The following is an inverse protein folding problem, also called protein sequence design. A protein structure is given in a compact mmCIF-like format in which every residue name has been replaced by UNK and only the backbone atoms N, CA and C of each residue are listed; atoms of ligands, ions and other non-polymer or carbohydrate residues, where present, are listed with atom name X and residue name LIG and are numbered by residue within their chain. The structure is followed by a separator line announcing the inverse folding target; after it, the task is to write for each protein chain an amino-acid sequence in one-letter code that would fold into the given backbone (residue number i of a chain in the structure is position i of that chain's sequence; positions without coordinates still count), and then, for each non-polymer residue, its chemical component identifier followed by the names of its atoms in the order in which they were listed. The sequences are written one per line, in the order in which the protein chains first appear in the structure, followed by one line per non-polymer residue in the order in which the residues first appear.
data_IF_838270041806
#
_entry.id   IF_838270041806
#
_cell.length_a   1.000
_cell.length_b   1.000
_cell.length_c   1.000
_cell.angle_alpha   90.00
_cell.angle_beta   90.00
_cell.angle_gamma   90.00
#
_symmetry.space_group_name_H-M   'P 1'
#
loop_
_entity.id
_entity.type
_entity.pdbx_description
1 polymer ?
#
# COMPACT_ATOMS: atom_id res chain seq x y z
N UNK A 1 -10.78 12.81 -6.45
CA UNK A 1 -10.76 11.64 -5.88
C UNK A 1 -10.02 12.08 -4.50
N UNK A 2 -10.60 11.39 -3.50
CA UNK A 2 -9.87 11.45 -2.12
C UNK A 2 -8.59 10.64 -1.92
N UNK A 3 -7.50 11.12 -1.96
CA UNK A 3 -5.94 10.27 -1.56
C UNK A 3 -6.69 9.37 -1.31
N UNK A 4 -7.16 9.11 0.29
CA UNK A 4 -7.37 7.72 0.95
C UNK A 4 -7.95 6.59 0.37
N UNK A 5 -9.04 6.79 -0.80
CA UNK A 5 -9.59 5.60 -1.72
C UNK A 5 -8.13 5.24 -2.73
N UNK A 6 -7.47 5.56 -2.99
CA UNK A 6 -6.22 5.70 -3.96
C UNK A 6 -5.12 4.79 -2.78
N UNK A 7 -4.99 5.57 -1.66
CA UNK A 7 -4.36 4.29 -0.79
C UNK A 7 -4.85 3.18 -0.50
N UNK A 8 -5.88 3.35 -0.16
CA UNK A 8 -6.49 1.60 -0.13
C UNK A 8 -6.53 0.90 -1.12
N UNK A 9 -6.91 1.46 -2.43
CA UNK A 9 -6.59 0.30 -3.49
C UNK A 9 -5.39 -0.28 -3.56
N UNK A 10 -3.95 0.91 -3.63
CA UNK A 10 -2.84 0.54 -3.44
C UNK A 10 -2.53 -0.10 -2.23
N UNK A 11 -2.83 -0.60 -1.06
CA UNK A 11 -2.53 -1.44 -0.47
C UNK A 11 -3.46 -2.55 -0.55
N UNK A 12 -4.52 -2.67 -0.95
CA UNK A 12 -5.09 -3.89 -1.45
C UNK A 12 -4.47 -4.55 -2.12
N UNK A 13 -4.30 -3.73 -3.69
CA UNK A 13 -3.28 -4.03 -5.16
C UNK A 13 -1.57 -5.02 -4.09
N UNK A 14 -1.75 -3.96 -3.20
CA UNK A 14 -0.05 -5.27 -2.60
C UNK A 14 -0.52 -6.01 -1.96
N UNK A 15 -1.41 -6.35 -1.30
CA UNK A 15 -1.46 -7.70 -0.76
C UNK A 15 -2.28 -8.85 -1.95
N UNK A 16 -2.27 -8.15 -2.87
CA UNK A 16 -2.99 -9.25 -3.63
C UNK A 16 -1.38 -9.49 -4.98
N UNK A 17 -0.86 -8.97 -5.07
CA UNK A 17 0.87 -9.35 -5.38
C UNK A 17 1.08 -10.98 -6.26
N UNK A 18 0.67 -11.68 -5.11
CA UNK A 18 1.61 -12.59 -4.82
C UNK A 18 0.34 -13.58 -5.19
N UNK A 19 -0.91 -12.89 -5.84
CA UNK A 19 -2.03 -13.79 -5.76
C UNK A 19 -3.16 -14.12 -5.04
N UNK A 20 -2.53 -13.71 -3.62
CA UNK A 20 -3.48 -14.60 -3.03
C UNK A 20 -3.09 -13.66 -1.48
N UNK A 21 -4.70 -12.96 -1.04
CA UNK A 21 -4.06 -11.93 -0.19
C UNK A 21 -4.59 -13.28 1.19
N UNK A 22 -3.81 -12.29 2.33
CA UNK A 22 -3.57 -13.60 3.63
C UNK A 22 -4.94 -12.97 4.33
N UNK A 23 -5.63 -14.14 5.24
CA UNK A 23 -6.69 -13.70 6.13
C UNK A 23 -6.08 -12.53 7.33
N UNK A 24 -5.43 -12.16 7.38
CA UNK A 24 -4.88 -11.02 8.40
C UNK A 24 -4.54 -9.83 7.51
N UNK A 25 -4.40 -9.99 6.81
CA UNK A 25 -4.00 -9.23 5.24
C UNK A 25 -5.78 -8.27 5.06
N UNK A 26 -6.55 -9.27 5.26
CA UNK A 26 -7.63 -9.26 4.31
C UNK A 26 -8.55 -8.30 5.49
N UNK A 27 -8.34 -9.09 6.84
CA UNK A 27 -9.58 -8.47 8.15
C UNK A 27 -8.58 -7.02 8.43
N UNK A 28 -7.62 -6.62 8.09
CA UNK A 28 -7.16 -5.38 8.23
C UNK A 28 -7.66 -4.46 7.20
N UNK A 29 -7.46 -4.92 6.30
CA UNK A 29 -8.02 -4.37 4.63
C UNK A 29 -9.69 -3.79 5.01
N UNK A 30 -10.17 -4.80 5.97
CA UNK A 30 -11.89 -4.48 5.60
C UNK A 30 -11.77 -3.32 6.92
N UNK A 31 -11.12 -3.72 7.96
CA UNK A 31 -11.37 -2.59 9.47
C UNK A 31 -11.25 -1.21 8.96
N UNK A 32 -9.59 -1.27 8.26
CA UNK A 32 -9.13 0.19 7.64
C UNK A 32 -10.34 0.88 6.60
N UNK A 33 -10.94 0.24 5.61
CA UNK A 33 -11.98 0.35 4.87
C UNK A 33 -12.94 1.29 5.58
N UNK A 34 -13.47 0.30 6.54
CA UNK A 34 -14.63 0.66 6.95
C UNK A 34 -13.86 1.67 8.04
N UNK A 35 -13.38 2.23 8.69
CA UNK A 35 -12.70 3.10 9.51
C UNK A 35 -12.98 4.51 8.24
N UNK A 36 -12.17 4.21 7.62
CA UNK A 36 -12.03 5.64 6.33
C UNK A 36 -13.55 5.74 5.40
N UNK A 37 -14.71 4.90 6.35
CA UNK A 37 -15.84 4.69 5.21
C UNK A 37 -16.07 4.47 3.86
N UNK A 38 -15.22 3.91 3.26
CA UNK A 38 -14.37 3.33 2.01
C UNK A 38 -14.91 2.19 1.73
N UNK A 39 -15.42 1.14 2.68
CA UNK A 39 -15.78 -0.31 2.49
C UNK A 39 -16.61 -0.33 1.50
N UNK A 40 -17.95 0.16 1.61
CA UNK A 40 -19.06 0.14 0.45
C UNK A 40 -18.99 0.55 -0.84
N UNK A 41 -17.77 1.43 -0.89
CA UNK A 41 -17.10 1.89 -2.17
C UNK A 41 -17.19 0.63 -3.71
N UNK A 42 -18.43 1.38 -4.57
CA UNK A 42 -18.33 0.42 -5.28
C UNK A 42 -17.04 -0.30 -6.32
N UNK A 43 -16.34 0.68 -6.13
CA UNK A 43 -14.67 0.41 -6.68
C UNK A 43 -13.62 -0.49 -5.56
N UNK A 44 -14.11 -0.34 -4.02
CA UNK A 44 -13.66 -1.18 -3.20
C UNK A 44 -13.99 -2.30 -2.67
N UNK A 45 -15.40 -2.13 -2.63
CA UNK A 45 -15.84 -3.53 -2.18
C UNK A 45 -15.64 -5.01 -3.02
N UNK A 46 -15.83 -4.73 -4.54
CA UNK A 46 -15.74 -6.41 -5.04
C UNK A 46 -13.71 -6.35 -4.63
N UNK A 47 -12.65 -5.68 -4.74
CA UNK A 47 -12.01 -5.68 -3.88
C UNK A 47 -11.17 -6.37 -3.06
N UNK A 48 -12.13 -5.93 -2.01
CA UNK A 48 -11.82 -6.25 -0.81
C UNK A 48 -12.64 -7.47 -0.12
N UNK A 49 -13.52 -8.23 -0.50
CA UNK A 49 -14.08 -8.89 -0.76
C UNK A 49 -13.84 -10.14 -1.83
N UNK A 50 -12.40 -10.09 -2.31
CA UNK A 50 -11.78 -10.95 -2.96
C UNK A 50 -12.78 -11.48 -4.38
N UNK A 51 -14.02 -10.85 -4.76
CA UNK A 51 -15.01 -10.88 -5.71
C UNK A 51 -14.02 -10.93 -7.00
N UNK A 52 -13.28 -10.05 -7.42
CA UNK A 52 -12.07 -9.91 -8.17
C UNK A 52 -10.73 -9.88 -8.00
N UNK A 53 -10.01 -10.78 -8.47
CA UNK A 53 -8.80 -10.59 -8.39
C UNK A 53 -8.04 -9.28 -9.08
N UNK A 54 -7.19 -8.60 -8.24
CA UNK A 54 -5.93 -7.11 -9.09
C UNK A 54 -5.08 -7.49 -9.87
N UNK A 55 -5.41 -7.26 -11.20
CA UNK A 55 -4.27 -7.28 -11.76
C UNK A 55 -2.85 -6.43 -11.80
N UNK A 56 -1.43 -7.00 -11.47
CA UNK A 56 -0.71 -6.09 -10.93
C UNK A 56 -0.53 -4.87 -12.05
N UNK A 57 -1.26 -4.97 -13.51
CA UNK A 57 -1.06 -3.38 -14.22
C UNK A 57 -2.01 -2.68 -13.22
N UNK A 58 -3.06 -2.79 -12.75
CA UNK A 58 -3.88 -2.43 -12.12
C UNK A 58 -3.55 -1.39 -11.08
N UNK A 59 -2.47 -2.17 -10.46
CA UNK A 59 -2.15 -2.09 -9.07
C UNK A 59 -0.97 -0.88 -9.16
N UNK A 60 -0.17 -0.95 -10.47
CA UNK A 60 0.77 -0.07 -10.78
C UNK A 60 -0.19 1.56 -11.65
N UNK A 61 -1.27 0.98 -12.00
CA UNK A 61 -1.81 1.81 -12.65
C UNK A 61 -2.16 3.13 -11.46
N UNK A 62 -2.90 2.60 -10.32
CA UNK A 62 -2.92 3.28 -9.07
C UNK A 62 -2.01 3.99 -8.32
N UNK A 63 -0.46 3.17 -8.29
CA UNK A 63 0.74 3.81 -7.50
C UNK A 63 1.08 4.91 -8.47
N UNK A 64 0.94 4.93 -9.75
CA UNK A 64 1.50 6.07 -10.96
C UNK A 64 0.16 6.77 -11.15
N UNK A 65 -0.89 6.45 -10.61
CA UNK A 65 -2.24 7.99 -10.43
C UNK A 65 -2.08 8.67 -9.24
N UNK A 66 -1.25 8.35 -8.18
CA UNK A 66 -0.92 8.96 -6.91
C UNK A 66 0.41 9.86 -6.99
N UNK A 67 1.03 9.23 -7.63
CA UNK A 67 2.72 9.74 -7.75
C UNK A 67 2.69 11.05 -8.97
N UNK A 68 1.71 10.86 -9.75
CA UNK A 68 2.22 11.70 -11.41
C UNK A 68 2.93 11.17 -12.28
N UNK A 69 2.90 11.72 -13.16
CA UNK A 69 3.74 11.24 -14.53
C UNK A 69 4.96 11.38 -14.33
N UNK A 70 5.47 11.90 -13.18
CA UNK A 70 7.01 11.95 -12.92
C UNK A 70 7.66 11.77 -11.39
N UNK A 71 7.54 10.54 -11.32
CA UNK A 71 7.67 10.24 -9.65
C UNK A 71 9.07 10.35 -9.23
N UNK A 72 9.49 11.02 -7.94
CA UNK A 72 10.44 11.35 -7.88
C UNK A 72 10.45 10.50 -6.41
N UNK A 73 11.97 10.65 -6.03
CA UNK A 73 12.14 10.13 -4.20
C UNK A 73 11.05 10.47 -3.77
N UNK A 74 10.72 11.54 -3.62
CA UNK A 74 9.78 12.83 -2.73
C UNK A 74 8.29 12.23 -2.92
N UNK A 75 7.86 11.95 -4.10
CA UNK A 75 6.54 11.33 -4.03
C UNK A 75 6.13 9.69 -3.78
N UNK A 76 7.44 9.14 -3.74
CA UNK A 76 7.44 7.53 -3.10
C UNK A 76 7.66 7.60 -1.59
N UNK A 77 8.32 8.58 -1.16
CA UNK A 77 8.17 9.20 0.61
C UNK A 77 7.00 9.23 1.17
N UNK A 78 6.22 10.22 0.15
CA UNK A 78 4.60 10.48 0.48
C UNK A 78 3.95 10.12 0.19
N UNK A 79 4.11 8.52 -0.75
CA UNK A 79 3.62 7.67 -0.29
C UNK A 79 3.28 6.88 0.40
N UNK A 80 4.48 6.54 0.80
CA UNK A 80 4.94 5.68 2.18
C UNK A 80 4.39 6.47 3.38
N UNK A 81 4.85 7.62 3.95
CA UNK A 81 4.02 8.42 4.31
C UNK A 81 3.00 8.43 4.95
N UNK A 82 2.06 8.51 3.63
CA UNK A 82 0.31 8.67 3.91
C UNK A 82 -0.13 6.81 3.65
N UNK A 83 1.09 6.03 3.45
CA UNK A 83 0.20 4.76 3.86
C UNK A 83 0.29 4.53 5.72
N UNK A 84 1.71 4.67 5.97
CA UNK A 84 2.09 5.28 7.42
C UNK A 84 0.90 5.55 8.11
N UNK A 85 0.49 6.89 7.74
CA UNK A 85 -0.12 7.78 8.64
C UNK A 85 -1.58 7.56 8.38
N UNK A 86 -2.45 6.74 7.38
CA UNK A 86 -3.14 5.67 7.07
C UNK A 86 -3.47 4.34 7.96
N UNK A 87 -2.29 3.41 8.29
CA UNK A 87 -2.47 2.76 8.76
C UNK A 87 -2.09 3.31 10.91
N UNK A 88 -1.53 4.04 11.10
CA UNK A 88 -1.33 4.85 11.79
C UNK A 88 -2.16 5.92 12.58
N UNK A 89 -2.60 6.36 11.91
CA UNK A 89 -4.31 7.00 12.58
C UNK A 89 -4.40 5.96 13.69
N UNK A 90 -4.15 5.26 14.45
CA UNK A 90 -4.77 4.84 15.46
C UNK A 90 -3.94 4.67 16.55
N UNK A 91 -2.62 6.00 16.42
CA UNK A 91 -2.28 6.34 17.48
C UNK A 91 -0.59 5.77 18.64
N UNK A 92 -0.32 4.93 17.89
CA UNK A 92 0.93 3.91 17.96
C UNK A 92 2.08 4.35 17.18
N UNK A 93 3.03 5.23 17.26
CA UNK A 93 4.21 5.65 16.93
C UNK A 93 5.55 4.37 17.31
N UNK A 94 5.38 3.12 16.36
CA UNK A 94 6.17 2.04 16.74
C UNK A 94 7.26 2.52 16.30
N UNK A 95 8.72 2.12 16.51
CA UNK A 95 9.91 2.49 16.25
C UNK A 95 10.25 1.88 15.08
N UNK A 96 9.26 0.57 14.82
CA UNK A 96 9.59 -0.25 13.66
C UNK A 96 9.39 0.50 12.30
N UNK A 97 8.46 1.79 12.30
CA UNK A 97 8.80 2.44 11.21
C UNK A 97 9.67 3.41 10.63
N UNK A 98 10.56 3.94 11.36
CA UNK A 98 11.66 4.66 11.06
C UNK A 98 12.15 3.40 10.29
N UNK A 99 12.99 2.27 10.98
CA UNK A 99 13.66 1.02 10.22
C UNK A 99 13.20 0.70 8.52
N UNK A 100 11.82 1.28 8.70
CA UNK A 100 11.32 0.62 7.29
C UNK A 100 11.32 1.70 6.75
N UNK A 101 11.36 3.02 6.85
CA UNK A 101 11.29 3.84 5.95
C UNK A 101 12.47 4.05 5.12
N UNK A 102 13.78 4.01 6.50
CA UNK A 102 15.33 3.61 5.90
C UNK A 102 15.29 2.40 5.39
N UNK A 103 14.99 1.95 5.11
CA UNK A 103 14.78 0.04 4.16
C UNK A 103 14.74 0.43 2.85
N UNK A 104 13.50 0.95 2.67
CA UNK A 104 13.18 1.81 1.52
C UNK A 104 13.38 3.17 0.74
N UNK A 105 14.18 3.94 1.85
CA UNK A 105 14.99 4.42 1.26
C UNK A 105 16.72 3.66 0.45
N UNK A 106 16.73 2.76 1.01
CA UNK A 106 17.81 1.92 0.62
C UNK A 106 17.35 1.02 -1.03
N UNK A 107 16.43 0.98 -1.57
CA UNK A 107 15.87 0.81 -2.01
C UNK A 107 15.76 1.56 -3.85
N UNK A 108 16.52 2.17 -3.18
CA UNK A 108 16.86 3.94 -4.41
C UNK A 108 16.00 3.20 -5.89
N UNK A 109 15.13 3.83 -6.41
CA UNK A 109 15.20 3.46 -7.92
C UNK A 109 16.92 4.37 -8.94
N UNK A 110 17.12 5.30 -8.18
CA UNK A 110 18.48 6.05 -8.93
C UNK A 110 19.40 5.59 -9.21
N UNK A 111 19.49 3.93 -8.95
CA UNK A 111 20.27 2.81 -10.09
C UNK A 111 20.14 1.88 -10.90
N UNK A 112 18.68 2.97 -11.55
CA UNK A 112 18.39 2.25 -12.58
C UNK A 112 17.04 2.67 -13.19
N UNK A 113 16.81 3.26 -14.08
CA UNK A 113 16.05 3.47 -15.57
C UNK A 113 14.69 3.31 -15.18
N UNK A 114 13.63 4.41 -15.44
CA UNK A 114 12.85 5.01 -15.78
C UNK A 114 11.69 3.39 -16.35
N UNK A 115 11.04 3.63 -16.01
CA UNK A 115 9.70 2.53 -16.27
C UNK A 115 9.87 1.42 -15.58
N UNK A 116 10.87 0.43 -15.32
CA UNK A 116 11.18 -0.75 -14.49
C UNK A 116 11.38 -0.59 -12.56
N UNK A 117 11.38 0.43 -12.20
CA UNK A 117 10.82 0.39 -11.07
C UNK A 117 10.14 0.36 -9.96
N UNK A 118 9.03 0.41 -10.54
CA UNK A 118 7.58 0.04 -9.86
C UNK A 118 7.39 -1.10 -9.29
N UNK A 119 8.09 -2.57 -9.58
CA UNK A 119 8.06 -3.71 -8.95
C UNK A 119 8.74 -3.71 -7.15
N UNK A 120 9.82 -3.30 -7.22
CA UNK A 120 10.47 -2.84 -6.02
C UNK A 120 9.79 -2.34 -5.00
N UNK A 121 9.14 -1.02 -5.34
CA UNK A 121 8.40 -0.38 -4.16
C UNK A 121 7.25 -0.89 -3.77
N UNK A 122 6.42 -1.53 -4.71
CA UNK A 122 5.51 -2.75 -4.55
C UNK A 122 5.95 -3.46 -3.74
N UNK A 123 6.61 -4.80 -3.78
CA UNK A 123 7.14 -5.18 -3.12
C UNK A 123 7.52 -4.61 -1.46
N UNK A 124 8.32 -3.17 -1.37
CA UNK A 124 8.04 -2.90 -0.19
C UNK A 124 7.27 -2.57 0.33
N UNK A 125 6.66 -1.76 -0.31
CA UNK A 125 5.03 -1.28 0.64
C UNK A 125 4.21 -2.58 0.86
N UNK A 126 4.31 -4.13 -0.01
CA UNK A 126 4.09 -5.18 0.87
C UNK A 126 4.76 -5.59 1.89
N UNK A 127 5.98 -5.76 2.19
CA UNK A 127 7.04 -6.02 3.12
C UNK A 127 6.69 -5.11 4.58
N UNK A 128 6.33 -4.21 4.16
CA UNK A 128 6.04 -2.89 5.32
C UNK A 128 4.45 -3.50 5.53
N UNK A 129 3.51 -3.59 4.86
CA UNK A 129 2.48 -4.10 5.18
C UNK A 129 1.83 -5.68 5.85
N UNK A 130 2.69 -6.45 5.55
CA UNK A 130 2.53 -7.39 5.91
C UNK A 130 3.35 -7.54 7.39
N UNK A 131 4.71 -7.22 7.63
CA UNK A 131 4.95 -6.85 9.11
C UNK A 131 4.11 -6.31 9.84
N UNK A 132 3.63 -5.10 9.35
CA UNK A 132 2.51 -4.60 10.05
C UNK A 132 1.52 -5.72 11.06
N UNK A 133 0.73 -5.88 9.70
CA UNK A 133 -0.42 -6.73 10.00
C UNK A 133 -0.03 -8.23 10.65
N UNK A 134 1.84 -9.22 10.74
CA UNK A 134 1.94 -9.72 11.65
C UNK A 134 1.83 -9.42 13.22
N UNK A 135 2.57 -7.92 13.28
CA UNK A 135 2.73 -7.43 14.37
C UNK A 135 1.65 -7.21 15.56
N UNK A 136 0.30 -6.83 14.60
CA UNK A 136 -1.09 -6.49 15.40
C UNK A 136 -1.76 -8.33 15.81
N UNK A 137 -0.87 -8.74 15.43
CA UNK A 137 -1.46 -10.32 15.79
C UNK A 137 -0.41 -11.09 16.73
N UNK A 138 0.67 -10.43 17.73
CA UNK A 138 1.78 -11.26 17.99
C UNK A 138 1.26 -10.57 19.92
#
# INVERSE_FOLDING_TARGET
MSNTKLLIKILIGAAWIDGKVQPEERDYLQRLAAQHKVADEPDIYPLLHELRAIKPEECYGWVQNYLGEAPSLEHYQQLVEAISGLIYSDGTITTEEARLLTDLQNLDPATGSTEASLPPVLKAIRTVYQRWVSTLNA
#
